data_IF_618690703749
#
_entry.id   IF_618690703749
#
_cell.length_a   1.000
_cell.length_b   1.000
_cell.length_c   1.000
_cell.angle_alpha   90.00
_cell.angle_beta   90.00
_cell.angle_gamma   90.00
#
_symmetry.space_group_name_H-M   'P 1'
#
loop_
_entity.id
_entity.type
_entity.pdbx_description
1 polymer ?
#
# COMPACT_ATOMS: atom_id res chain seq x y z
N UNK A 1 16.82 3.60 -21.85
CA UNK A 1 15.69 3.49 -21.25
C UNK A 1 15.12 4.72 -19.93
N UNK A 2 14.44 5.61 -20.65
CA UNK A 2 14.83 6.50 -18.75
C UNK A 2 13.77 5.17 -17.91
N UNK A 3 14.61 5.27 -16.88
CA UNK A 3 14.31 4.55 -15.38
C UNK A 3 12.99 5.16 -14.80
N UNK A 4 11.85 3.75 -15.11
CA UNK A 4 10.48 4.07 -14.71
C UNK A 4 10.64 4.55 -13.16
N UNK A 5 10.82 5.99 -12.88
CA UNK A 5 10.15 7.03 -11.11
C UNK A 5 9.28 6.47 -10.32
N UNK A 6 9.77 5.46 -9.77
CA UNK A 6 8.95 4.31 -8.96
C UNK A 6 9.07 5.51 -7.71
N UNK A 7 7.77 5.27 -7.03
CA UNK A 7 7.59 6.00 -5.55
C UNK A 7 7.65 4.73 -4.55
N UNK A 8 7.81 4.86 -3.82
CA UNK A 8 8.09 3.28 -2.32
C UNK A 8 6.78 4.47 -1.58
N UNK A 9 5.40 3.69 -1.06
CA UNK A 9 4.73 4.18 -0.34
C UNK A 9 4.69 3.58 0.80
N UNK A 10 4.19 3.22 1.98
CA UNK A 10 3.86 3.15 3.24
C UNK A 10 2.53 3.62 4.09
N UNK A 11 1.77 2.74 4.38
CA UNK A 11 0.52 3.44 4.82
C UNK A 11 0.33 2.80 6.54
N UNK A 12 0.49 4.15 6.99
CA UNK A 12 0.12 3.85 8.84
C UNK A 12 -1.17 3.46 9.15
N UNK A 13 -1.76 2.61 9.57
CA UNK A 13 -3.18 2.02 10.42
C UNK A 13 -3.65 2.60 11.70
N UNK A 14 -4.31 2.65 11.87
CA UNK A 14 -5.37 3.01 13.49
C UNK A 14 -4.66 2.63 14.23
N UNK A 15 -4.28 1.32 14.32
CA UNK A 15 -3.29 0.41 15.24
C UNK A 15 -2.35 0.73 15.76
N UNK A 16 -1.72 1.83 14.50
CA UNK A 16 -0.05 2.04 14.57
C UNK A 16 1.06 1.50 13.51
N UNK A 17 -0.04 0.06 13.49
CA UNK A 17 0.98 -0.74 12.29
C UNK A 17 0.68 -0.51 10.82
N UNK A 18 1.91 -0.99 10.45
CA UNK A 18 2.09 -0.35 8.74
C UNK A 18 1.31 -1.46 7.61
N UNK A 19 0.89 -1.07 6.65
CA UNK A 19 0.80 -1.97 5.24
C UNK A 19 1.94 -1.56 4.13
N UNK A 20 2.87 -2.40 3.47
CA UNK A 20 3.81 -1.94 2.03
C UNK A 20 5.42 -2.20 3.11
N UNK A 21 6.22 -1.29 2.57
CA UNK A 21 5.81 -0.91 1.50
C UNK A 21 5.74 -1.52 0.26
N UNK A 22 5.30 -0.77 -0.80
CA UNK A 22 4.50 -0.99 -2.04
C UNK A 22 5.36 0.41 -3.18
N UNK A 23 6.07 0.09 -4.35
CA UNK A 23 6.53 0.94 -5.20
C UNK A 23 5.28 1.06 -6.15
N UNK A 24 5.10 2.38 -6.48
CA UNK A 24 3.91 2.61 -7.86
C UNK A 24 4.86 3.66 -8.50
N UNK A 25 4.07 3.90 -9.69
CA UNK A 25 4.33 4.57 -10.78
C UNK A 25 4.04 5.87 -9.95
N UNK A 26 4.43 7.25 -10.61
CA UNK A 26 3.98 8.94 -10.06
C UNK A 26 2.62 8.49 -10.78
N UNK A 27 2.27 8.05 -11.93
CA UNK A 27 0.62 7.76 -12.70
C UNK A 27 0.02 6.95 -12.47
N UNK A 28 0.29 6.60 -11.22
CA UNK A 28 -0.87 5.85 -10.13
C UNK A 28 -1.99 6.53 -9.84
N UNK A 29 -3.20 5.92 -9.97
CA UNK A 29 -4.08 6.91 -9.37
C UNK A 29 -4.63 6.61 -8.17
N UNK A 30 -5.03 7.61 -7.42
CA UNK A 30 -5.46 7.44 -5.78
C UNK A 30 -6.48 5.99 -5.63
N UNK A 31 -7.65 5.88 -6.82
CA UNK A 31 -8.27 4.09 -6.70
C UNK A 31 -7.40 3.34 -6.96
N UNK A 32 -6.83 2.95 -7.45
CA UNK A 32 -5.75 1.65 -7.58
C UNK A 32 -4.73 1.29 -6.57
N UNK A 33 -4.11 3.02 -5.54
CA UNK A 33 -3.46 2.55 -4.44
C UNK A 33 -4.30 2.23 -3.02
N UNK A 34 -5.31 2.70 -3.17
CA UNK A 34 -7.10 2.63 -2.46
C UNK A 34 -6.91 1.02 -2.16
N UNK A 35 -7.55 0.62 -3.62
CA UNK A 35 -7.77 -0.77 -3.73
C UNK A 35 -6.47 -2.02 -3.35
N UNK A 36 -5.46 -1.85 -3.02
CA UNK A 36 -4.21 -2.03 -3.03
C UNK A 36 -4.50 -1.90 -1.00
N UNK A 37 -4.77 -0.94 -0.64
CA UNK A 37 -4.86 -0.84 1.18
C UNK A 37 -5.78 -1.76 1.54
N UNK A 38 -7.01 -1.90 0.83
CA UNK A 38 -8.33 -2.67 1.15
C UNK A 38 -7.97 -4.25 1.16
N UNK A 39 -7.07 -4.96 -0.25
CA UNK A 39 -7.22 -5.93 -0.81
C UNK A 39 -5.64 -6.31 0.73
N UNK A 40 -4.90 -5.46 0.93
CA UNK A 40 -3.78 -5.68 1.72
C UNK A 40 -3.87 -6.05 3.02
N UNK A 41 -5.42 -5.06 3.26
CA UNK A 41 -5.74 -4.81 4.92
C UNK A 41 -5.61 -5.99 5.87
N UNK A 42 -4.74 -5.61 7.29
CA UNK A 42 -4.69 -6.89 8.33
C UNK A 42 -6.30 -7.40 8.08
N UNK A 43 -5.98 -9.17 8.18
CA UNK A 43 -7.42 -9.63 8.65
C UNK A 43 -6.93 -9.81 9.86
N UNK A 44 -7.96 -9.20 10.78
CA UNK A 44 -7.50 -9.15 12.31
C UNK A 44 -7.20 -10.51 12.85
N UNK A 45 -6.16 -10.81 13.84
CA UNK A 45 -5.95 -11.37 14.84
C UNK A 45 -7.34 -12.20 15.43
N UNK A 46 -7.99 -12.77 14.27
CA UNK A 46 -9.02 -14.13 14.89
C UNK A 46 -8.12 -15.10 15.72
N UNK A 47 -8.48 -15.46 16.76
CA UNK A 47 -8.15 -16.14 17.93
C UNK A 47 -8.28 -17.74 16.98
N UNK A 48 -6.95 -18.32 16.89
CA UNK A 48 -7.54 -19.53 16.37
C UNK A 48 -7.54 -20.67 17.61
#
# INVERSE_FOLDING_TARGET
>A
MPEEELVELKFRIFDGSDIGPFSYSPTSTVAMVKERIVTEWPKGQGVQ
#
